data_IF_717147653770
#
_entry.id   IF_717147653770
#
_cell.length_a   1.000
_cell.length_b   1.000
_cell.length_c   1.000
_cell.angle_alpha   90.00
_cell.angle_beta   90.00
_cell.angle_gamma   90.00
#
_symmetry.space_group_name_H-M   'P 1'
#
loop_
_entity.id
_entity.type
_entity.pdbx_description
1 polymer ?
#
# COMPACT_ATOMS: atom_id res chain seq x y z
N UNK A 1 -0.21 -8.58 -16.51
CA UNK A 1 -0.02 -8.57 -15.42
C UNK A 1 1.03 -8.68 -14.94
N UNK A 2 1.44 -7.33 -13.76
CA UNK A 2 2.78 -7.37 -13.55
C UNK A 2 2.91 -6.78 -12.36
N UNK A 3 4.50 -7.57 -11.86
CA UNK A 3 4.56 -7.11 -10.18
C UNK A 3 5.22 -5.79 -10.09
N UNK A 4 4.80 -4.86 -9.01
CA UNK A 4 5.11 -4.12 -8.77
C UNK A 4 5.73 -3.88 -7.15
N UNK A 5 6.93 -3.30 -7.26
CA UNK A 5 7.46 -3.13 -5.25
C UNK A 5 6.64 -1.97 -5.38
N UNK A 6 6.21 -1.76 -3.45
CA UNK A 6 5.64 -0.77 -3.05
C UNK A 6 5.66 -0.73 -1.63
N UNK A 7 5.69 0.69 -0.66
CA UNK A 7 5.81 0.56 0.30
C UNK A 7 4.08 1.18 0.76
N UNK A 8 3.72 0.36 1.68
CA UNK A 8 2.63 1.12 2.73
C UNK A 8 3.57 1.63 3.83
N UNK A 9 3.13 2.94 4.39
CA UNK A 9 2.95 3.56 5.33
C UNK A 9 1.52 3.52 6.17
N UNK A 10 2.17 3.06 7.20
CA UNK A 10 0.54 2.55 8.20
C UNK A 10 0.71 3.70 9.40
N UNK A 11 0.46 4.98 9.91
CA UNK A 11 0.50 5.40 10.80
C UNK A 11 0.92 5.02 12.56
N UNK A 12 1.87 5.46 13.09
CA UNK A 12 2.00 5.02 14.86
C UNK A 12 1.29 5.86 15.53
N UNK A 13 1.12 5.07 16.85
CA UNK A 13 1.04 5.64 17.99
C UNK A 13 1.29 4.89 19.02
N UNK A 14 1.99 5.63 19.81
CA UNK A 14 2.96 5.08 21.00
C UNK A 14 1.66 4.24 22.19
N UNK A 15 0.70 4.62 22.27
CA UNK A 15 0.05 4.74 22.99
C UNK A 15 -1.21 3.48 22.39
N UNK A 16 -0.99 3.00 21.32
CA UNK A 16 -1.96 2.05 21.08
C UNK A 16 -3.82 2.30 20.21
N UNK A 17 -3.91 3.84 20.65
CA UNK A 17 -5.42 3.72 20.51
C UNK A 17 -5.71 3.88 19.11
N UNK A 18 -4.88 4.67 18.07
CA UNK A 18 -5.32 5.54 17.12
C UNK A 18 -4.08 4.99 15.92
N UNK A 19 -3.58 4.41 15.97
CA UNK A 19 -2.33 3.93 15.39
C UNK A 19 -1.48 2.47 15.78
N UNK A 20 -0.70 2.03 14.90
CA UNK A 20 -0.11 1.09 15.30
C UNK A 20 1.06 1.36 16.62
N UNK A 21 1.16 -0.12 17.56
CA UNK A 21 2.30 0.23 18.19
C UNK A 21 3.52 -0.16 17.29
N UNK A 22 5.22 0.05 18.05
CA UNK A 22 6.23 -0.75 17.51
C UNK A 22 6.15 -2.21 17.05
N UNK A 23 5.38 -2.72 18.43
CA UNK A 23 5.03 -4.21 18.30
C UNK A 23 4.47 -4.67 17.45
N UNK A 24 2.95 -4.17 17.55
CA UNK A 24 1.83 -4.62 16.41
C UNK A 24 2.55 -4.57 14.51
N UNK A 25 3.44 -3.43 14.80
CA UNK A 25 4.29 -3.29 13.32
C UNK A 25 5.01 -5.19 13.10
N UNK A 26 5.85 -5.05 13.80
CA UNK A 26 6.19 -6.27 13.93
C UNK A 26 5.41 -7.50 13.98
N UNK A 27 4.59 -7.82 14.68
CA UNK A 27 3.43 -8.51 14.78
C UNK A 27 3.16 -9.07 12.85
N UNK A 28 2.43 -7.77 12.23
CA UNK A 28 2.12 -8.14 10.82
C UNK A 28 3.10 -8.98 10.28
N UNK A 29 4.32 -8.89 10.06
CA UNK A 29 5.22 -9.63 9.85
C UNK A 29 5.65 -11.23 10.25
N UNK A 30 5.70 -11.30 11.44
CA UNK A 30 5.99 -12.20 12.01
C UNK A 30 5.06 -13.47 12.62
N UNK A 31 3.94 -12.91 12.59
CA UNK A 31 2.60 -13.92 12.78
C UNK A 31 1.90 -14.02 12.08
N UNK A 32 1.98 -14.11 10.70
CA UNK A 32 1.30 -13.98 9.62
C UNK A 32 -0.02 -13.55 9.20
N UNK A 33 0.08 -12.07 9.50
CA UNK A 33 -1.18 -11.63 10.10
C UNK A 33 -1.25 -10.51 8.75
N UNK A 34 -0.32 -10.15 7.80
CA UNK A 34 0.10 -9.37 6.51
C UNK A 34 -1.15 -8.03 6.94
N UNK A 35 -1.16 -7.51 6.09
CA UNK A 35 -2.04 -5.86 6.13
C UNK A 35 -3.48 -6.00 5.94
N UNK A 36 -4.18 -5.88 6.46
CA UNK A 36 -5.50 -5.58 6.37
C UNK A 36 -6.12 -4.61 6.20
N UNK A 37 -6.94 -4.24 5.32
CA UNK A 37 -7.71 -3.23 5.04
C UNK A 37 -8.81 -3.04 6.12
N UNK A 38 -8.66 -1.23 6.40
CA UNK A 38 -10.19 -1.17 7.44
C UNK A 38 -11.14 -1.60 7.33
N UNK A 39 -11.76 -1.77 6.31
CA UNK A 39 -13.07 -2.79 6.06
C UNK A 39 -12.77 -4.27 6.89
N UNK A 40 -11.79 -5.09 6.51
CA UNK A 40 -11.48 -6.31 7.26
C UNK A 40 -11.43 -6.16 8.67
N UNK A 41 -10.41 -5.46 8.92
CA UNK A 41 -10.39 -4.95 10.76
C UNK A 41 -11.49 -4.75 11.48
N UNK A 42 -12.15 -3.81 11.06
CA UNK A 42 -13.78 -3.32 11.33
C UNK A 42 -14.37 -4.70 11.40
N UNK A 43 -14.61 -5.62 10.45
CA UNK A 43 -15.87 -6.68 10.20
C UNK A 43 -15.14 -8.06 10.85
N UNK A 44 -13.75 -8.23 11.41
CA UNK A 44 -13.51 -9.14 11.63
C UNK A 44 -13.71 -10.35 11.67
N UNK A 45 -14.37 -11.05 10.64
CA UNK A 45 -14.35 -12.47 9.86
C UNK A 45 -14.92 -11.82 8.49
N UNK A 46 -14.79 -12.16 7.43
CA UNK A 46 -14.80 -12.07 6.58
C UNK A 46 -15.47 -13.17 5.63
N UNK A 47 -16.24 -13.21 4.47
CA UNK A 47 -16.52 -14.41 3.48
C UNK A 47 -16.54 -13.96 2.60
N UNK A 48 -16.37 -14.83 1.64
CA UNK A 48 -16.23 -14.68 -0.33
C UNK A 48 -17.46 -13.75 -0.85
N UNK A 49 -18.72 -14.19 -0.56
CA UNK A 49 -19.55 -12.89 -1.20
C UNK A 49 -19.39 -11.71 -0.31
N UNK A 50 -18.76 -11.16 0.94
CA UNK A 50 -18.67 -10.03 1.39
C UNK A 50 -17.56 -9.34 0.54
N UNK A 51 -16.76 -9.92 0.35
CA UNK A 51 -15.36 -9.33 -0.69
C UNK A 51 -16.31 -9.23 -2.24
N UNK A 52 -16.48 -10.40 -2.70
CA UNK A 52 -17.37 -9.60 -3.89
C UNK A 52 -18.55 -8.42 -3.82
N UNK A 53 -18.49 -7.97 -2.75
CA UNK A 53 -20.17 -6.85 -2.77
C UNK A 53 -19.26 -5.63 -2.28
N UNK A 54 -18.07 -5.60 -1.93
CA UNK A 54 -17.37 -5.05 -1.43
C UNK A 54 -16.40 -3.61 -2.44
N UNK A 55 -15.96 -5.37 -3.32
CA UNK A 55 -14.41 -4.54 -4.49
C UNK A 55 -15.09 -4.23 -5.61
N UNK A 56 -15.79 -3.16 -5.81
CA UNK A 56 -16.65 -2.12 -6.57
C UNK A 56 -15.94 -1.18 -6.99
N UNK A 57 -16.19 -1.11 -8.28
CA UNK A 57 -15.40 0.49 -8.87
C UNK A 57 -16.09 1.84 -7.91
N UNK A 58 -17.47 1.76 -7.62
CA UNK A 58 -17.81 2.65 -6.60
C UNK A 58 -17.02 3.06 -5.36
N UNK A 59 -16.39 1.61 -4.99
CA UNK A 59 -16.21 2.09 -3.82
C UNK A 59 -14.60 2.48 -3.60
N UNK A 60 -13.77 1.94 -4.97
CA UNK A 60 -13.04 2.12 -5.32
C UNK A 60 -12.82 3.53 -5.44
N UNK A 61 -13.61 4.25 -5.97
CA UNK A 61 -13.92 5.73 -6.04
C UNK A 61 -13.97 6.51 -4.66
N UNK A 62 -14.72 6.09 -4.00
CA UNK A 62 -14.71 6.67 -2.57
C UNK A 62 -13.54 6.73 -2.20
N UNK A 63 -13.04 5.42 -2.32
CA UNK A 63 -11.56 5.10 -1.58
C UNK A 63 -10.30 6.46 -1.76
N UNK A 64 -10.44 6.52 -3.47
CA UNK A 64 -9.39 7.81 -3.77
C UNK A 64 -10.19 9.20 -3.67
N UNK A 65 -11.11 9.16 -3.26
CA UNK A 65 -12.05 10.70 -3.28
C UNK A 65 -12.43 11.17 -2.58
N UNK A 66 -12.96 10.53 -1.62
CA UNK A 66 -13.51 10.34 -0.32
C UNK A 66 -13.40 9.56 0.65
N UNK A 67 -11.98 10.03 0.95
CA UNK A 67 -11.57 9.03 2.01
C UNK A 67 -11.45 9.16 3.57
N UNK A 68 -11.92 10.57 3.83
CA UNK A 68 -12.47 10.97 5.15
C UNK A 68 -13.67 10.82 6.19
N UNK A 69 -14.84 9.67 4.67
CA UNK A 69 -15.90 9.24 4.97
C UNK A 69 -16.20 7.93 4.61
N UNK A 70 -14.98 7.50 4.04
CA UNK A 70 -14.66 6.23 3.84
C UNK A 70 -14.14 5.33 4.04
N UNK A 71 -13.07 6.19 4.91
CA UNK A 71 -11.38 5.05 4.81
C UNK A 71 -11.98 4.26 6.12
N UNK A 72 -12.76 4.26 6.88
CA UNK A 72 -12.77 2.96 7.82
C UNK A 72 -13.36 2.05 7.39
N UNK A 73 -14.24 2.30 6.19
CA UNK A 73 -15.23 1.63 5.19
C UNK A 73 -14.70 0.85 4.25
N UNK A 74 -12.97 1.43 3.89
CA UNK A 74 -12.44 1.04 2.26
C UNK A 74 -12.42 -0.70 2.38
N UNK A 75 -12.38 -1.45 1.52
CA UNK A 75 -11.62 -2.71 1.51
C UNK A 75 -10.19 -2.59 0.60
N UNK A 76 -10.08 -1.12 0.48
CA UNK A 76 -8.91 -1.38 -0.14
C UNK A 76 -7.73 -0.78 0.49
N UNK A 77 -6.49 -0.97 0.04
CA UNK A 77 -5.41 -0.45 0.83
C UNK A 77 -4.36 0.02 0.17
N UNK A 78 -4.15 1.49 0.03
CA UNK A 78 -3.32 2.44 -0.54
C UNK A 78 -1.53 2.21 -0.20
N UNK A 79 -1.20 2.23 -1.32
CA UNK A 79 0.31 2.08 -1.35
C UNK A 79 1.32 2.80 -2.04
N UNK A 80 2.17 2.88 -1.99
CA UNK A 80 2.97 4.11 -2.73
C UNK A 80 4.11 3.31 -3.65
N UNK A 81 3.73 3.87 -4.87
CA UNK A 81 4.70 3.35 -6.17
C UNK A 81 6.15 3.84 -6.28
N UNK A 82 5.85 5.21 -5.95
CA UNK A 82 6.64 6.75 -6.53
C UNK A 82 5.84 6.97 -7.96
N UNK A 83 6.09 8.07 -8.44
CA UNK A 83 5.58 8.54 -9.76
C UNK A 83 6.76 9.55 -10.83
N UNK A 84 6.54 9.52 -11.81
CA UNK A 84 7.34 10.34 -12.64
C UNK A 84 6.74 11.18 -13.30
N UNK A 85 6.92 12.70 -12.87
CA UNK A 85 5.85 13.90 -13.35
C UNK A 85 7.63 14.28 -15.16
N UNK A 86 6.80 14.59 -16.03
CA UNK A 86 7.69 14.71 -17.23
C UNK A 86 7.06 16.63 -17.33
N UNK A 87 8.48 16.97 -16.85
CA UNK A 87 8.01 18.50 -16.82
C UNK A 87 8.44 18.70 -18.49
N UNK A 88 7.64 19.24 -18.94
CA UNK A 88 7.98 19.94 -20.90
C UNK A 88 8.79 21.30 -20.84
N UNK A 89 8.35 22.09 -20.03
CA UNK A 89 8.93 23.28 -19.53
C UNK A 89 10.60 23.12 -19.37
N UNK A 90 10.78 22.90 -18.47
CA UNK A 90 12.21 22.63 -18.07
C UNK A 90 13.16 21.50 -18.81
N UNK A 91 12.39 20.40 -19.38
CA UNK A 91 12.81 19.01 -20.29
C UNK A 91 13.42 18.02 -19.20
N UNK A 92 13.09 17.75 -18.12
CA UNK A 92 13.12 17.24 -17.09
C UNK A 92 11.85 16.34 -16.32
N UNK A 93 12.50 15.14 -16.01
CA UNK A 93 12.01 14.78 -15.42
C UNK A 93 11.78 14.32 -13.63
N UNK A 94 10.68 14.88 -13.03
CA UNK A 94 10.92 14.94 -11.48
C UNK A 94 10.07 13.64 -11.25
N UNK A 95 11.11 12.62 -10.41
CA UNK A 95 10.80 11.49 -9.68
C UNK A 95 10.50 11.76 -8.44
N UNK A 96 9.25 11.02 -7.93
CA UNK A 96 8.69 11.13 -6.55
C UNK A 96 8.91 9.52 -5.70
N UNK A 97 9.74 9.66 -4.86
CA UNK A 97 10.34 8.53 -4.00
C UNK A 97 8.72 7.94 -3.28
N UNK A 98 8.70 6.75 -3.24
CA UNK A 98 7.64 5.93 -3.07
C UNK A 98 7.77 6.05 -1.63
N UNK A 99 9.25 5.58 -0.82
CA UNK A 99 9.68 5.60 0.69
C UNK A 99 9.38 6.95 0.84
N UNK A 100 9.38 8.25 0.80
CA UNK A 100 9.47 9.63 1.06
C UNK A 100 7.22 9.93 1.10
N UNK A 101 7.03 9.15 0.14
CA UNK A 101 5.24 9.34 -0.03
C UNK A 101 5.25 8.61 1.17
N UNK A 102 5.26 7.41 1.45
CA UNK A 102 4.65 6.30 2.35
C UNK A 102 5.05 6.82 3.66
N UNK A 103 6.60 7.49 3.56
CA UNK A 103 6.78 8.05 5.37
C UNK A 103 5.87 9.31 5.66
N UNK A 104 5.77 10.22 4.44
CA UNK A 104 5.15 11.40 4.71
C UNK A 104 3.56 10.54 5.72
N UNK A 105 2.76 9.80 4.62
CA UNK A 105 1.49 9.19 5.31
C UNK A 105 2.16 8.46 6.49
N UNK A 106 2.74 7.29 6.84
CA UNK A 106 2.86 7.09 8.14
C UNK A 106 3.44 7.80 9.21
N UNK A 107 4.11 9.06 8.96
CA UNK A 107 4.66 9.84 10.15
C UNK A 107 3.72 11.06 10.44
N UNK A 108 2.76 11.81 9.58
CA UNK A 108 1.88 12.40 9.54
C UNK A 108 2.38 13.46 9.43
N UNK A 109 3.29 14.10 8.35
CA UNK A 109 4.09 14.75 8.34
C UNK A 109 4.92 15.46 9.49
N UNK A 110 5.73 14.00 9.91
CA UNK A 110 7.01 13.76 10.96
C UNK A 110 6.06 14.52 12.48
N UNK A 111 4.83 14.01 12.07
CA UNK A 111 4.30 14.90 13.52
C UNK A 111 4.15 13.76 14.52
N UNK A 112 3.86 12.33 14.21
CA UNK A 112 3.66 11.44 14.96
C UNK A 112 4.93 9.92 14.48
N UNK A 113 5.19 9.01 15.33
CA UNK A 113 6.04 7.73 14.70
C UNK A 113 5.16 7.01 13.59
N UNK A 114 5.98 6.14 13.04
CA UNK A 114 4.92 5.32 11.50
C UNK A 114 5.92 4.07 11.49
N UNK A 115 5.39 3.36 10.09
CA UNK A 115 5.82 1.84 10.39
C UNK A 115 5.75 2.55 8.69
N UNK A 116 6.84 2.10 8.03
CA UNK A 116 6.81 1.55 6.47
C UNK A 116 6.65 0.28 6.08
N UNK A 117 6.10 -0.87 5.62
CA UNK A 117 6.15 -1.79 4.95
C UNK A 117 6.26 -2.24 3.61
N UNK A 118 7.84 -2.69 3.10
CA UNK A 118 8.12 -2.64 2.16
C UNK A 118 7.52 -4.25 1.54
N UNK A 119 6.97 -4.26 0.35
CA UNK A 119 6.05 -5.52 -0.13
C UNK A 119 5.97 -5.11 -2.08
N UNK A 120 5.21 -6.29 -2.21
CA UNK A 120 4.69 -6.45 -3.85
C UNK A 120 3.60 -6.73 -3.42
N UNK A 121 2.86 -6.26 -5.10
CA UNK A 121 1.64 -6.83 -5.44
C UNK A 121 2.00 -6.98 -6.97
N UNK A 122 0.77 -7.49 -7.17
CA UNK A 122 0.21 -8.03 -8.60
C UNK A 122 -0.34 -6.82 -9.16
N UNK A 123 -0.35 -6.27 -10.33
CA UNK A 123 -0.90 -5.36 -10.92
C UNK A 123 -1.23 -5.70 -12.54
N UNK A 124 -2.39 -5.15 -12.89
CA UNK A 124 -2.94 -5.19 -14.15
C UNK A 124 -2.65 -4.13 -15.23
N UNK A 125 -3.00 -3.84 -16.99
CA UNK A 125 -2.86 -3.22 -17.51
C UNK A 125 -3.90 -2.47 -17.65
N UNK A 126 -4.86 -2.91 -17.07
CA UNK A 126 -6.42 -3.09 -16.96
C UNK A 126 -7.09 -2.89 -15.71
N UNK A 127 -8.08 -2.08 -15.99
CA UNK A 127 -8.80 -2.14 -14.58
C UNK A 127 -9.55 -3.51 -13.76
N UNK A 128 -9.59 -3.69 -13.26
CA UNK A 128 -9.92 -5.51 -12.16
C UNK A 128 -10.15 -5.40 -10.75
N UNK A 129 -11.47 -4.45 -10.82
CA UNK A 129 -11.46 -4.25 -9.37
C UNK A 129 -12.03 -5.35 -8.72
N UNK A 130 -12.71 -5.97 -9.25
CA UNK A 130 -13.46 -7.43 -8.54
C UNK A 130 -12.16 -8.63 -8.56
N UNK A 131 -11.44 -8.53 -8.94
CA UNK A 131 -10.54 -9.37 -8.68
C UNK A 131 -9.10 -9.17 -7.43
N UNK A 132 -9.74 -9.62 -6.49
CA UNK A 132 -8.81 -9.16 -4.85
C UNK A 132 -7.93 -9.39 -4.75
N UNK A 133 -6.89 -10.46 -5.59
CA UNK A 133 -5.64 -10.71 -5.56
C UNK A 133 -4.57 -9.57 -6.42
N UNK A 134 -5.38 -8.89 -7.62
CA UNK A 134 -4.57 -7.88 -8.15
C UNK A 134 -4.89 -6.31 -7.78
N UNK A 135 -4.22 -5.99 -7.60
CA UNK A 135 -4.36 -4.23 -7.30
C UNK A 135 -3.94 -3.24 -8.36
N UNK A 136 -5.07 -2.20 -8.42
CA UNK A 136 -5.54 -0.99 -9.29
C UNK A 136 -4.15 0.15 -9.35
N UNK A 137 -3.92 0.16 -10.68
CA UNK A 137 -2.96 1.25 -10.55
C UNK A 137 -3.43 2.46 -11.36
N UNK A 138 -4.62 2.88 -9.81
CA UNK A 138 -5.36 3.94 -10.04
C UNK A 138 -4.57 5.06 -10.30
N UNK A 139 -3.06 5.62 -10.07
CA UNK A 139 -2.29 6.47 -11.04
C UNK A 139 -1.71 6.28 -11.96
N UNK A 140 -2.12 5.27 -12.64
CA UNK A 140 -1.26 5.00 -14.67
C UNK A 140 -2.62 5.61 -15.26
N UNK A 141 -2.68 6.87 -16.08
CA UNK A 141 -3.22 7.20 -17.34
C UNK A 141 -3.49 6.52 -18.28
N UNK A 142 -2.90 5.44 -18.28
CA UNK A 142 -3.16 4.76 -19.42
C UNK A 142 -4.34 3.88 -18.69
N UNK A 143 -4.41 3.13 -17.31
CA UNK A 143 -5.62 2.71 -16.94
C UNK A 143 -6.83 3.28 -16.58
N UNK A 144 -6.25 4.43 -15.56
CA UNK A 144 -7.61 5.20 -15.59
C UNK A 144 -7.42 7.08 -15.51
N UNK A 145 -8.18 7.22 -16.50
CA UNK A 145 -7.87 8.52 -17.17
C UNK A 145 -8.60 9.60 -16.70
N UNK A 146 -9.41 9.58 -15.74
CA UNK A 146 -10.01 10.39 -14.75
C UNK A 146 -9.10 11.32 -14.07
N UNK A 147 -9.09 12.72 -14.17
CA UNK A 147 -8.05 13.24 -13.48
C UNK A 147 -8.41 13.63 -12.11
N UNK A 148 -6.98 13.47 -11.44
CA UNK A 148 -6.66 13.91 -10.15
C UNK A 148 -5.76 14.54 -9.74
N UNK A 149 -5.78 15.36 -8.32
CA UNK A 149 -5.01 15.95 -7.90
C UNK A 149 -3.87 15.13 -7.32
N UNK A 150 -4.04 14.04 -6.82
CA UNK A 150 -3.11 12.93 -6.34
C UNK A 150 -2.41 12.00 -7.22
N UNK A 151 -2.36 12.27 -8.38
CA UNK A 151 -1.74 11.67 -9.52
C UNK A 151 -0.01 11.31 -9.23
N UNK A 152 0.22 12.62 -8.54
CA UNK A 152 2.05 12.44 -8.25
C UNK A 152 2.36 11.52 -7.07
N UNK A 153 1.40 11.74 -6.07
CA UNK A 153 1.51 10.33 -5.11
C UNK A 153 1.50 9.11 -5.30
N UNK A 154 1.62 8.55 -6.77
CA UNK A 154 2.35 7.37 -7.44
C UNK A 154 1.17 6.39 -6.28
N UNK A 155 -0.03 6.28 -5.94
CA UNK A 155 -1.01 5.41 -5.21
C UNK A 155 -1.01 4.29 -5.92
N UNK A 156 -0.89 3.00 -5.90
CA UNK A 156 -1.41 1.45 -6.07
C UNK A 156 -2.50 1.22 -5.11
N UNK A 157 -3.49 0.54 -5.24
CA UNK A 157 -4.70 0.14 -4.51
C UNK A 157 -4.38 -1.11 -4.20
N UNK A 158 -4.07 -2.34 -3.37
CA UNK A 158 -4.17 -2.95 -2.98
C UNK A 158 -5.89 -3.63 -2.29
N UNK A 159 -5.73 -4.71 -2.39
CA UNK A 159 -7.40 -5.38 -2.10
C UNK A 159 -7.47 -6.04 -0.71
N UNK A 160 -8.04 -5.62 -0.07
CA UNK A 160 -8.34 -6.48 1.36
C UNK A 160 -7.36 -6.68 2.42
N UNK A 161 -6.44 -7.28 1.83
CA UNK A 161 -5.27 -7.87 2.48
C UNK A 161 -3.68 -8.11 1.67
N UNK A 162 -2.86 -7.61 2.13
CA UNK A 162 -1.88 -7.86 1.17
C UNK A 162 -0.76 -9.22 2.49
N UNK A 163 -0.45 -10.55 1.84
CA UNK A 163 -0.23 -11.66 2.93
C UNK A 163 1.32 -11.13 3.58
N UNK A 164 1.22 -11.49 4.47
CA UNK A 164 2.65 -11.47 5.11
C UNK A 164 3.87 -11.77 4.34
N UNK A 165 4.10 -12.76 3.50
CA UNK A 165 4.71 -13.57 2.63
C UNK A 165 5.35 -12.44 1.48
N UNK A 166 4.37 -11.79 1.08
CA UNK A 166 4.39 -10.26 0.36
C UNK A 166 5.24 -9.37 1.06
N UNK A 167 5.44 -9.44 1.93
CA UNK A 167 5.94 -8.56 2.86
C UNK A 167 7.39 -8.58 3.19
N UNK A 168 8.63 -7.79 2.37
CA UNK A 168 10.24 -8.29 2.88
C UNK A 168 10.43 -7.48 4.29
N UNK A 169 9.68 -6.56 4.69
CA UNK A 169 10.47 -6.37 5.71
C UNK A 169 9.73 -4.97 6.27
N UNK A 170 9.88 -4.47 7.66
CA UNK A 170 9.05 -3.33 8.21
C UNK A 170 10.10 -2.50 8.73
N UNK A 171 9.75 -1.40 8.64
CA UNK A 171 10.61 -0.18 9.34
C UNK A 171 10.02 0.77 10.37
N UNK A 172 10.71 0.83 11.40
CA UNK A 172 9.61 1.58 12.37
C UNK A 172 10.25 3.26 12.31
N UNK A 173 9.79 4.37 12.28
CA UNK A 173 10.07 5.54 12.09
C UNK A 173 9.75 6.67 13.67
N UNK A 174 10.31 7.95 14.17
CA UNK A 174 10.15 7.69 15.14
C UNK A 174 10.31 9.52 15.21
N UNK A 175 10.02 10.57 14.80
CA UNK A 175 10.47 12.19 14.79
C UNK A 175 11.21 12.75 15.99
N UNK A 176 11.35 12.07 16.86
CA UNK A 176 11.74 12.17 18.50
C UNK A 176 13.50 11.85 18.62
N UNK A 177 13.30 10.73 17.70
CA UNK A 177 14.78 10.24 17.33
C UNK A 177 15.70 10.59 16.35
N UNK A 178 14.87 11.23 14.78
CA UNK A 178 15.50 12.16 13.71
C UNK A 178 14.59 11.39 12.64
N UNK A 179 15.01 12.33 11.68
CA UNK A 179 14.57 11.85 10.39
C UNK A 179 15.69 11.46 9.43
N UNK A 180 16.73 10.82 9.80
CA UNK A 180 17.67 10.23 8.53
C UNK A 180 17.88 8.71 8.52
N UNK A 181 17.12 8.20 9.32
CA UNK A 181 17.09 6.51 9.53
C UNK A 181 15.53 6.26 10.36
N UNK A 182 15.68 4.83 9.86
CA UNK A 182 14.37 4.26 10.66
C UNK A 182 15.12 3.97 12.29
N UNK A 183 14.45 3.95 13.26
CA UNK A 183 14.72 3.28 14.64
C UNK A 183 14.81 2.28 14.48
N UNK A 184 13.86 1.62 13.74
CA UNK A 184 14.16 -0.01 13.68
C UNK A 184 13.69 -0.65 12.20
N UNK A 185 14.30 -1.51 12.22
CA UNK A 185 13.65 -2.45 10.78
C UNK A 185 13.74 -4.01 11.53
N UNK A 186 13.18 -4.42 11.15
CA UNK A 186 12.70 -6.20 10.97
C UNK A 186 12.73 -6.61 9.80
N UNK A 187 13.22 -7.51 8.94
CA UNK A 187 13.09 -8.50 8.19
C UNK A 187 11.95 -9.81 8.09
N UNK A 188 11.57 -10.06 7.24
CA UNK A 188 10.40 -11.15 7.17
C UNK A 188 11.09 -12.39 6.89
N UNK A 189 11.24 -13.29 7.41
CA UNK A 189 11.73 -14.49 7.53
C UNK A 189 10.93 -15.53 6.25
N UNK A 190 9.39 -15.50 6.24
CA UNK A 190 8.79 -15.60 5.63
C UNK A 190 8.85 -15.22 4.29
N UNK A 191 8.94 -14.12 3.74
CA UNK A 191 9.21 -13.35 2.42
C UNK A 191 9.93 -14.19 1.51
N UNK A 192 8.90 -13.93 0.40
CA UNK A 192 8.68 -14.51 -0.79
C UNK A 192 9.25 -13.86 -2.36
N UNK A 193 10.34 -13.86 -2.73
CA UNK A 193 10.76 -12.33 -3.97
C UNK A 193 9.43 -12.97 -4.85
N UNK A 194 9.24 -12.02 -5.38
CA UNK A 194 8.01 -12.20 -6.31
C UNK A 194 8.75 -12.38 -7.95
N UNK A 195 9.87 -12.78 -8.24
CA UNK A 195 10.79 -13.46 -9.43
C UNK A 195 9.99 -14.74 -9.31
N UNK A 196 9.51 -16.03 -8.43
CA UNK A 196 8.69 -17.07 -8.61
C UNK A 196 7.19 -16.77 -9.45
N UNK A 197 7.14 -15.80 -9.70
CA UNK A 197 5.78 -15.56 -10.63
C UNK A 197 6.04 -15.11 -12.01
N UNK A 198 7.12 -14.53 -12.31
CA UNK A 198 8.07 -14.52 -13.52
C UNK A 198 7.92 -15.13 -14.75
N UNK A 199 6.81 -15.43 -15.39
CA UNK A 199 6.38 -16.63 -16.24
C UNK A 199 7.45 -16.60 -17.85
N UNK A 200 8.38 -17.22 -17.48
CA UNK A 200 8.52 -17.88 -18.90
C UNK A 200 8.32 -19.44 -18.48
N UNK A 201 7.06 -20.10 -19.29
CA UNK A 201 7.03 -21.41 -19.11
C UNK A 201 7.38 -21.58 -20.98
N UNK A 202 8.24 -22.61 -21.40
CA UNK A 202 8.62 -23.10 -22.42
C UNK A 202 7.46 -24.25 -22.59
N UNK A 203 7.17 -24.24 -24.18
CA UNK A 203 6.26 -25.40 -24.61
C UNK A 203 6.58 -26.75 -24.42
N UNK A 204 6.20 -27.20 -23.37
CA UNK A 204 6.38 -28.65 -23.69
C UNK A 204 5.86 -29.24 -24.71
#
# INVERSE_FOLDING_TARGET
MYIQKCVKGIAGDPSGLIGLTQSEAQEIISQDNGIMSNWWRKEHRITPHMVANVLTAHNLDRHLHDYENFGDETPFISLASGAVERNTILQQNFAYSAIDTALQFATDDWTRPGALFFCWVATSHYPAVEVSNVAEAVRDINIYQRWSPYQLEGELTAKVHIPSNQIERVEWWDPSHGHWRPQHTWSNLKYVEPDVLSNIRELV
#
